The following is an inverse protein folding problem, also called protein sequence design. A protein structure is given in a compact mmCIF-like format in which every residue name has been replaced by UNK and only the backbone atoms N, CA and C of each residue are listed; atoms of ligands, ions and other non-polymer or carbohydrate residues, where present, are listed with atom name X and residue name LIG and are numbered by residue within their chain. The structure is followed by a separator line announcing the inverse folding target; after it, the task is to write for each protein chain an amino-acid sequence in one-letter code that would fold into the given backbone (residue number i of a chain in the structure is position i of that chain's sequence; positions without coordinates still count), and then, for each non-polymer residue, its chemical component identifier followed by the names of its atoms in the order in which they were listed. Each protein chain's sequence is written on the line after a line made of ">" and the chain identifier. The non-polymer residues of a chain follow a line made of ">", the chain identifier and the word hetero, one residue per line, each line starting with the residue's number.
data_IF_646963149913
#
_entry.id   IF_646963149913
#
_cell.length_a   1.000
_cell.length_b   1.000
_cell.length_c   1.000
_cell.angle_alpha   90.00
_cell.angle_beta   90.00
_cell.angle_gamma   90.00
#
_symmetry.space_group_name_H-M   'P 1'
#
loop_
_entity.id
_entity.type
_entity.pdbx_description
1 polymer ?
#
# COMPACT_ATOMS: atom_id res chain seq x y z
N UNK A 1 39.73 6.69 -23.94
CA UNK A 1 38.37 6.37 -23.25
C UNK A 1 37.62 5.00 -23.54
N UNK A 2 38.20 4.02 -22.56
CA UNK A 2 37.88 2.50 -22.84
C UNK A 2 36.80 2.03 -23.23
N UNK A 3 36.82 0.75 -24.25
CA UNK A 3 35.66 -0.13 -24.54
C UNK A 3 35.01 -0.36 -23.11
N UNK A 4 36.00 -1.09 -22.40
CA UNK A 4 35.03 -1.46 -21.16
C UNK A 4 34.57 -0.64 -20.45
N UNK A 5 34.88 0.65 -19.98
CA UNK A 5 34.52 2.07 -19.57
C UNK A 5 32.95 2.56 -20.03
N UNK A 6 32.91 2.27 -21.53
CA UNK A 6 31.76 2.40 -21.96
C UNK A 6 30.54 1.46 -21.64
N UNK A 7 31.29 -0.08 -21.85
CA UNK A 7 30.07 -0.86 -21.78
C UNK A 7 29.12 -1.15 -20.36
N UNK A 8 30.45 -0.82 -19.43
CA UNK A 8 30.05 -0.54 -17.67
C UNK A 8 29.18 0.74 -17.82
N UNK A 9 29.34 1.52 -18.13
CA UNK A 9 28.32 2.62 -18.39
C UNK A 9 26.81 2.77 -18.63
N UNK A 10 26.95 1.79 -20.01
CA UNK A 10 25.86 1.59 -21.08
C UNK A 10 24.63 0.39 -19.90
N UNK A 11 25.71 -0.39 -19.54
CA UNK A 11 25.06 -1.54 -18.52
C UNK A 11 24.43 -0.81 -17.38
N UNK A 12 24.81 0.07 -16.38
CA UNK A 12 24.70 0.66 -15.30
C UNK A 12 23.37 1.49 -15.89
N UNK A 13 23.20 2.22 -16.99
CA UNK A 13 22.38 3.02 -17.60
C UNK A 13 20.90 2.27 -17.32
N UNK A 14 21.13 0.82 -17.91
CA UNK A 14 20.08 -0.23 -18.43
C UNK A 14 19.26 -0.51 -17.28
N UNK A 15 20.73 -0.78 -16.18
CA UNK A 15 19.86 -1.64 -14.50
C UNK A 15 19.55 -0.64 -14.10
N UNK A 16 19.53 1.16 -14.21
CA UNK A 16 18.48 2.37 -13.75
C UNK A 16 17.32 2.07 -14.24
N UNK A 17 17.58 1.58 -15.69
CA UNK A 17 15.94 2.14 -16.35
C UNK A 17 14.94 0.84 -15.99
N UNK A 18 15.63 -0.51 -15.60
CA UNK A 18 15.15 -1.68 -15.47
C UNK A 18 14.51 -1.29 -14.26
N UNK A 19 15.43 -0.39 -13.06
CA UNK A 19 14.44 -0.69 -11.66
C UNK A 19 13.59 0.40 -11.86
N UNK A 20 13.84 1.75 -12.27
CA UNK A 20 12.77 2.63 -12.34
C UNK A 20 11.33 1.95 -13.25
N UNK A 21 11.43 1.06 -14.32
CA UNK A 21 10.45 0.28 -14.66
C UNK A 21 9.68 -0.50 -13.64
N UNK A 22 9.93 -1.18 -12.94
CA UNK A 22 10.25 -2.11 -12.12
C UNK A 22 9.15 -1.21 -10.90
N UNK A 23 9.85 0.18 -10.80
CA UNK A 23 9.09 1.03 -9.62
C UNK A 23 7.31 1.75 -10.08
N UNK A 24 7.46 1.77 -11.20
CA UNK A 24 6.39 2.35 -11.81
C UNK A 24 5.33 1.14 -12.01
N UNK A 25 5.99 0.39 -12.19
CA UNK A 25 5.23 -1.03 -12.29
C UNK A 25 4.34 -1.59 -10.97
N UNK A 26 4.99 -1.26 -9.84
CA UNK A 26 4.43 -1.35 -8.53
C UNK A 26 4.20 -0.18 -8.29
N UNK A 27 3.88 1.02 -8.68
CA UNK A 27 2.79 1.93 -8.17
C UNK A 27 1.55 1.94 -9.07
N UNK A 28 1.78 1.01 -9.95
CA UNK A 28 0.74 1.28 -10.57
C UNK A 28 -0.35 0.26 -10.86
N UNK A 29 0.17 -1.17 -9.43
CA UNK A 29 -0.24 -2.08 -8.98
C UNK A 29 -1.14 -1.47 -7.87
N UNK A 30 -0.18 -0.77 -6.75
CA UNK A 30 -0.61 -0.15 -5.65
C UNK A 30 -2.14 0.65 -5.90
N UNK A 31 -2.06 1.49 -7.28
CA UNK A 31 -3.43 2.56 -7.76
C UNK A 31 -3.96 1.90 -7.99
N UNK A 32 -4.28 0.67 -8.32
CA UNK A 32 -5.16 -0.66 -9.49
C UNK A 32 -5.70 -0.91 -8.07
N UNK A 33 -4.73 -1.95 -7.52
CA UNK A 33 -5.40 -2.76 -5.83
C UNK A 33 -6.41 -1.47 -4.46
N UNK A 34 -5.96 -0.19 -5.00
CA UNK A 34 -6.94 1.18 -4.45
C UNK A 34 -8.38 1.26 -4.73
N UNK A 35 -8.10 1.72 -5.68
CA UNK A 35 -9.36 1.41 -7.18
C UNK A 35 -10.22 0.22 -6.83
N UNK A 36 -10.05 -0.81 -7.00
CA UNK A 36 -10.93 -2.25 -6.49
C UNK A 36 -10.93 -2.40 -5.00
N UNK A 37 -10.02 -1.92 -4.41
CA UNK A 37 -10.80 -1.65 -2.91
C UNK A 37 -12.08 -0.41 -2.71
N UNK A 38 -11.77 0.29 -3.09
CA UNK A 38 -12.77 1.34 -3.04
C UNK A 38 -13.93 0.68 -3.58
N UNK A 39 -13.82 0.79 -5.16
CA UNK A 39 -15.33 -0.16 -5.54
C UNK A 39 -15.44 -1.52 -4.78
N UNK A 40 -14.83 -2.37 -4.25
CA UNK A 40 -15.38 -3.98 -3.22
C UNK A 40 -16.38 -3.20 -2.43
N UNK A 41 -15.75 -2.21 -1.75
CA UNK A 41 -16.41 -1.60 -0.36
C UNK A 41 -17.44 -1.53 -0.42
N UNK A 42 -17.33 0.01 -1.77
CA UNK A 42 -18.52 0.36 -1.63
C UNK A 42 -19.47 -0.61 -2.38
N UNK A 43 -19.50 -0.70 -2.87
CA UNK A 43 -20.58 -2.13 -3.62
C UNK A 43 -21.02 -3.01 -2.78
N UNK A 44 -20.15 -3.59 -1.65
CA UNK A 44 -20.83 -4.79 -0.45
C UNK A 44 -21.54 -4.32 0.70
N UNK A 45 -20.96 -2.51 0.65
CA UNK A 45 -21.45 -1.55 2.18
C UNK A 45 -23.05 -0.94 1.54
N UNK A 46 -22.83 -0.68 0.22
CA UNK A 46 -23.93 0.41 -0.27
C UNK A 46 -24.74 -0.18 -1.46
N UNK A 47 -24.46 -1.35 -1.94
CA UNK A 47 -25.10 -2.01 -3.44
C UNK A 47 -24.22 -1.32 -4.17
N UNK A 48 -25.02 -1.80 -5.81
CA UNK A 48 -24.04 -1.12 -7.30
C UNK A 48 -24.21 -0.01 -7.52
N UNK A 49 -22.73 0.74 -7.75
CA UNK A 49 -22.59 2.29 -7.89
C UNK A 49 -22.82 2.92 -6.65
N UNK A 50 -23.39 2.66 -5.72
CA UNK A 50 -23.98 3.43 -4.43
C UNK A 50 -22.13 4.17 -3.39
N UNK A 51 -22.19 4.88 -3.47
CA UNK A 51 -20.80 5.76 -3.11
C UNK A 51 -21.42 6.52 -1.32
N UNK A 52 -20.93 6.93 0.06
CA UNK A 52 -21.32 7.12 0.52
C UNK A 52 -21.38 8.57 0.47
N UNK A 53 -22.94 9.66 0.45
CA UNK A 53 -22.52 11.32 0.85
C UNK A 53 -21.40 11.62 1.93
N UNK A 54 -21.56 13.10 2.06
CA UNK A 54 -21.29 13.53 3.51
C UNK A 54 -21.53 13.48 4.49
N UNK A 55 -23.14 12.99 4.83
CA UNK A 55 -23.63 13.03 5.72
C UNK A 55 -23.47 11.20 6.73
N UNK A 56 -23.44 10.77 5.16
CA UNK A 56 -23.38 9.16 5.92
C UNK A 56 -21.35 8.70 6.06
N UNK A 57 -20.43 9.68 5.10
CA UNK A 57 -19.41 9.58 5.86
C UNK A 57 -19.11 9.92 7.33
N UNK A 58 -19.87 11.23 7.66
CA UNK A 58 -19.66 11.66 9.57
C UNK A 58 -20.50 11.14 10.40
N UNK A 59 -21.38 10.19 10.02
CA UNK A 59 -22.18 9.51 10.71
C UNK A 59 -21.46 8.53 11.66
N UNK A 60 -21.63 8.29 13.17
CA UNK A 60 -21.32 8.47 14.45
C UNK A 60 -21.52 6.68 14.17
N UNK A 61 -20.28 5.95 13.93
CA UNK A 61 -20.60 4.14 14.24
C UNK A 61 -19.93 3.66 15.57
N UNK A 62 -19.56 4.26 16.21
CA UNK A 62 -19.27 4.19 17.57
C UNK A 62 -18.43 4.66 18.45
N UNK A 63 -17.97 4.67 19.58
CA UNK A 63 -16.88 4.97 19.85
C UNK A 63 -15.49 4.01 20.51
N UNK A 64 -14.44 4.87 20.14
CA UNK A 64 -13.17 4.74 20.84
C UNK A 64 -12.65 3.82 22.70
N UNK A 65 -11.83 3.57 22.70
CA UNK A 65 -11.57 3.26 24.09
C UNK A 65 -11.65 4.38 24.80
N UNK A 66 -11.51 5.59 23.91
CA UNK A 66 -11.36 6.78 25.27
C UNK A 66 -12.26 7.77 24.92
N UNK A 67 -13.34 7.17 24.32
CA UNK A 67 -14.69 7.54 24.40
C UNK A 67 -14.69 8.60 22.85
N UNK A 68 -14.06 8.59 22.41
CA UNK A 68 -14.09 9.61 20.87
C UNK A 68 -14.70 8.98 20.15
N UNK A 69 -15.52 9.70 18.94
CA UNK A 69 -16.45 9.22 18.10
C UNK A 69 -15.89 8.76 17.38
N UNK A 70 -16.31 7.30 16.54
CA UNK A 70 -15.55 6.62 15.29
C UNK A 70 -16.42 6.93 14.28
N UNK A 71 -15.91 7.75 13.24
CA UNK A 71 -17.20 8.07 12.11
C UNK A 71 -17.05 7.14 11.16
N UNK A 72 -17.96 6.95 10.34
CA UNK A 72 -18.01 5.96 8.95
C UNK A 72 -17.05 6.08 8.13
N UNK A 73 -16.40 7.41 7.95
CA UNK A 73 -15.93 7.27 6.99
C UNK A 73 -14.26 6.89 7.51
N UNK A 74 -13.65 7.05 8.33
CA UNK A 74 -12.85 6.09 9.42
C UNK A 74 -12.95 4.47 8.94
N UNK A 75 -14.18 4.15 9.15
CA UNK A 75 -14.42 2.41 9.17
C UNK A 75 -14.16 1.94 7.61
N UNK A 76 -14.93 3.07 6.71
CA UNK A 76 -15.17 2.51 5.88
C UNK A 76 -13.42 2.96 5.19
N UNK A 77 -12.47 3.57 5.55
CA UNK A 77 -11.14 3.63 4.98
C UNK A 77 -10.65 2.48 5.96
N UNK A 78 -10.95 1.98 6.74
CA UNK A 78 -9.95 0.31 7.65
C UNK A 78 -10.38 -0.26 6.42
N UNK A 79 -11.69 -0.52 6.00
CA UNK A 79 -12.24 -1.72 5.37
C UNK A 79 -11.47 -1.79 3.90
N UNK A 80 -11.12 -0.45 3.25
CA UNK A 80 -10.55 -0.44 2.37
C UNK A 80 -9.29 -0.86 1.92
N UNK A 81 -8.88 -0.32 3.13
CA UNK A 81 -6.87 -0.75 3.42
C UNK A 81 -6.89 -1.91 3.46
N UNK A 82 -7.74 -3.09 3.95
CA UNK A 82 -7.95 -4.53 4.40
C UNK A 82 -8.04 -5.19 2.91
N UNK A 83 -8.62 -4.56 2.23
CA UNK A 83 -8.85 -4.91 0.60
C UNK A 83 -7.86 -5.03 -0.36
N UNK A 84 -7.42 -3.25 0.18
CA UNK A 84 -6.10 -3.11 -0.75
C UNK A 84 -5.12 -3.85 -0.82
N UNK A 85 -5.12 -4.10 1.10
CA UNK A 85 -3.48 -4.93 1.03
C UNK A 85 -3.87 -6.44 0.74
N UNK A 86 -4.87 -6.79 1.22
CA UNK A 86 -4.99 -8.13 0.88
C UNK A 86 -4.49 -8.41 -1.00
N UNK A 87 -5.04 -7.37 -1.69
CA UNK A 87 -4.25 -7.28 -3.83
C UNK A 87 -2.99 -6.89 -3.76
N UNK A 88 -2.66 -5.98 -3.14
CA UNK A 88 -1.58 -5.53 -2.70
C UNK A 88 -0.10 -7.09 -2.76
N UNK A 89 -0.47 -7.24 -1.62
CA UNK A 89 0.24 -8.84 -1.53
C UNK A 89 0.34 -9.75 -2.36
N UNK A 90 -1.11 -10.11 -3.27
CA UNK A 90 -1.47 -11.13 -3.97
C UNK A 90 -0.60 -10.92 -5.38
N UNK A 91 -0.57 -9.26 -5.73
CA UNK A 91 -0.42 -8.74 -7.30
C UNK A 91 1.08 -9.19 -6.90
N UNK A 92 1.92 -8.03 -6.17
CA UNK A 92 3.44 -7.73 -5.96
C UNK A 92 4.23 -9.35 -5.84
N UNK A 93 3.68 -10.20 -5.14
CA UNK A 93 4.25 -11.54 -4.96
C UNK A 93 4.02 -12.55 -6.21
N UNK A 94 2.96 -12.15 -7.20
CA UNK A 94 2.94 -12.86 -8.25
C UNK A 94 4.11 -12.28 -9.01
N UNK A 95 4.19 -10.87 -9.57
CA UNK A 95 4.87 -10.23 -10.49
C UNK A 95 6.56 -10.00 -9.90
N UNK A 96 6.25 -9.94 -8.81
CA UNK A 96 8.43 -9.75 -7.84
C UNK A 96 8.71 -11.13 -7.12
N UNK A 97 8.26 -12.09 -7.21
CA UNK A 97 8.48 -13.45 -6.37
C UNK A 97 9.66 -13.74 -5.37
N UNK A 98 10.34 -12.92 -6.41
CA UNK A 98 12.25 -13.44 -5.80
C UNK A 98 12.49 -11.74 -4.97
N UNK A 99 11.99 -10.39 -5.54
CA UNK A 99 12.77 -9.58 -5.91
C UNK A 99 12.43 -8.15 -4.34
N UNK A 100 10.99 -8.82 -4.01
CA UNK A 100 10.50 -7.79 -2.98
C UNK A 100 9.65 -8.80 -1.56
N UNK A 101 10.66 -7.94 -0.39
CA UNK A 101 9.57 -8.40 0.87
C UNK A 101 8.59 -7.48 1.14
N UNK A 102 7.37 -8.01 1.81
CA UNK A 102 6.06 -7.06 2.21
C UNK A 102 6.48 -7.77 3.91
N UNK A 103 6.78 -6.59 4.32
CA UNK A 103 7.01 -6.11 5.79
C UNK A 103 6.48 -5.44 6.46
N UNK A 104 5.28 -6.62 7.37
CA UNK A 104 4.56 -5.25 8.03
C UNK A 104 4.88 -4.19 9.23
N UNK A 105 4.79 -2.57 8.88
CA UNK A 105 5.18 -2.00 9.83
C UNK A 105 4.42 -1.59 10.78
N UNK A 106 4.35 -2.20 12.26
CA UNK A 106 3.65 -1.22 12.93
C UNK A 106 4.51 -0.10 13.47
N UNK A 107 3.67 1.23 13.26
CA UNK A 107 4.15 2.41 13.34
C UNK A 107 3.38 2.35 14.76
N UNK A 108 4.49 2.31 15.87
CA UNK A 108 4.03 2.77 17.36
C UNK A 108 4.09 4.27 17.67
N UNK A 109 2.70 5.18 17.14
CA UNK A 109 2.88 5.86 18.21
C UNK A 109 2.51 6.31 19.29
N UNK A 110 3.46 7.26 19.92
CA UNK A 110 3.38 7.44 21.49
C UNK A 110 2.49 8.46 21.84
N UNK A 111 1.00 8.92 21.93
CA UNK A 111 0.64 10.24 21.99
C UNK A 111 0.70 10.42 23.47
N UNK A 112 0.70 11.13 23.83
CA UNK A 112 0.44 11.97 25.64
C UNK A 112 0.03 11.28 26.51
N UNK A 113 0.46 10.51 27.29
CA UNK A 113 -0.32 9.55 28.10
C UNK A 113 0.02 8.14 28.29
N UNK A 114 1.43 7.76 26.70
CA UNK A 114 1.74 6.67 26.83
C UNK A 114 1.25 5.20 26.11
N UNK A 115 0.31 6.06 25.69
CA UNK A 115 -0.57 5.04 24.54
C UNK A 115 -0.18 4.43 23.94
N UNK A 116 -0.36 3.08 23.46
CA UNK A 116 0.47 2.92 22.14
C UNK A 116 -0.62 1.96 21.45
N UNK A 117 -0.59 3.13 19.92
CA UNK A 117 -1.71 2.31 19.21
C UNK A 117 -1.02 1.36 17.88
N UNK A 118 -1.53 0.31 17.85
CA UNK A 118 -0.79 -0.58 16.83
C UNK A 118 -1.17 -0.37 15.25
N UNK A 119 -0.58 1.07 14.46
CA UNK A 119 -1.51 1.01 13.22
C UNK A 119 -1.25 0.12 12.68
N UNK A 120 -2.16 -0.57 11.74
CA UNK A 120 -2.21 -0.91 10.81
C UNK A 120 -0.94 -0.99 9.61
N UNK A 121 -0.23 -2.26 9.43
CA UNK A 121 0.75 -2.62 8.72
C UNK A 121 0.87 -1.54 7.38
N UNK A 122 1.77 -0.83 7.56
CA UNK A 122 2.52 -0.07 6.06
C UNK A 122 3.03 -0.72 5.34
N UNK A 123 3.33 -1.17 4.00
CA UNK A 123 4.28 -1.60 3.54
C UNK A 123 5.73 -1.05 3.06
N UNK A 124 6.49 -1.49 3.37
CA UNK A 124 8.14 -0.78 2.77
C UNK A 124 8.57 -2.39 1.29
N UNK A 125 8.87 -2.13 0.47
CA UNK A 125 8.92 -2.83 -0.24
C UNK A 125 10.41 -2.73 -0.56
N UNK A 126 11.05 -3.74 0.02
CA UNK A 126 12.51 -3.85 -0.28
C UNK A 126 13.13 -4.95 -1.49
N UNK A 127 13.64 -3.71 -2.25
CA UNK A 127 14.12 -4.44 -3.71
C UNK A 127 15.57 -5.21 -3.26
N UNK A 128 15.56 -6.67 -2.94
CA UNK A 128 16.82 -7.24 -3.15
C UNK A 128 17.53 -7.56 -4.37
N UNK A 129 18.55 -6.24 -4.79
CA UNK A 129 19.40 -6.38 -5.28
C UNK A 129 19.83 -8.18 -5.65
N UNK A 130 19.38 -8.64 -6.86
CA UNK A 130 20.41 -9.82 -7.03
C UNK A 130 21.76 -9.77 -7.64
N UNK A 131 22.76 -9.87 -6.42
CA UNK A 131 23.93 -9.89 -6.87
C UNK A 131 24.69 -11.09 -8.37
N UNK A 132 24.65 -10.43 -9.39
CA UNK A 132 25.51 -11.10 -10.51
C UNK A 132 26.29 -11.80 -9.59
N UNK A 133 26.64 -13.21 -9.45
CA UNK A 133 27.54 -13.90 -9.20
C UNK A 133 28.23 -14.64 -10.12
#
# INVERSE_FOLDING_TARGET
>A
MDKAVRAAATASATMKLLEAADVARIEHLLVECAKDADFIVNEREYGQGKYPDDKECLRVVGHDKNGDPIRRQAELGRLKHDVAFACVQREILRHFPNNVSIEPRYVIRTGKGGQQDIMKPDVVLRFQKQGIR
#
